data_IF_531580539525
#
_entry.id   IF_531580539525
#
_cell.length_a   1.000
_cell.length_b   1.000
_cell.length_c   1.000
_cell.angle_alpha   90.00
_cell.angle_beta   90.00
_cell.angle_gamma   90.00
#
_symmetry.space_group_name_H-M   'P 1'
#
loop_
_entity.id
_entity.type
_entity.pdbx_description
1 polymer ?
#
# COMPACT_ATOMS: atom_id res chain seq x y z
N UNK A 1 -16.79 5.16 -27.98
CA UNK A 1 -15.40 5.43 -27.86
C UNK A 1 -15.64 5.76 -26.34
N UNK A 2 -14.77 4.96 -25.64
CA UNK A 2 -14.71 5.06 -24.18
C UNK A 2 -13.65 5.95 -24.04
N UNK A 3 -13.82 7.13 -22.97
CA UNK A 3 -12.87 8.10 -22.80
C UNK A 3 -12.26 7.42 -21.72
N UNK A 4 -10.71 7.04 -22.17
CA UNK A 4 -9.97 6.85 -21.54
C UNK A 4 -9.69 7.93 -20.03
N UNK A 5 -9.90 7.53 -19.50
CA UNK A 5 -10.17 7.44 -17.83
C UNK A 5 -8.81 8.07 -17.58
N UNK A 6 -8.13 9.83 -17.70
CA UNK A 6 -6.99 10.26 -17.24
C UNK A 6 -6.31 9.56 -16.07
N UNK A 7 -4.84 8.41 -16.57
CA UNK A 7 -4.47 8.45 -14.80
C UNK A 7 -3.93 9.64 -14.33
N UNK A 8 -4.71 9.62 -13.16
CA UNK A 8 -3.80 10.77 -12.29
C UNK A 8 -2.64 10.44 -11.98
N UNK A 9 -1.45 11.30 -12.21
CA UNK A 9 -0.16 10.86 -12.40
C UNK A 9 0.32 11.04 -11.01
N UNK A 10 -0.61 11.56 -10.10
CA UNK A 10 -0.16 11.05 -8.67
C UNK A 10 -0.84 9.93 -8.20
N UNK A 11 -1.84 9.52 -8.47
CA UNK A 11 -1.78 7.82 -7.22
C UNK A 11 -0.97 6.91 -8.68
N UNK A 12 -0.42 7.16 -9.62
CA UNK A 12 0.47 6.48 -10.23
C UNK A 12 1.91 6.78 -9.47
N UNK A 13 2.21 7.57 -8.79
CA UNK A 13 3.21 8.00 -7.76
C UNK A 13 2.79 7.14 -6.58
N UNK A 14 2.05 7.12 -6.31
CA UNK A 14 1.84 6.83 -4.81
C UNK A 14 1.51 4.80 -5.33
N UNK A 15 1.24 4.34 -6.21
CA UNK A 15 1.27 3.12 -6.64
C UNK A 15 2.61 2.41 -6.58
N UNK A 16 3.33 3.40 -6.94
CA UNK A 16 5.00 3.47 -7.61
C UNK A 16 6.00 2.91 -5.71
N UNK A 17 5.49 3.93 -5.38
CA UNK A 17 6.02 4.09 -3.79
C UNK A 17 5.58 2.97 -3.39
N UNK A 18 4.17 2.81 -3.04
CA UNK A 18 3.60 1.76 -2.42
C UNK A 18 4.02 0.18 -2.89
N UNK A 19 4.47 -0.01 -4.05
CA UNK A 19 5.43 -1.33 -4.67
C UNK A 19 7.05 -1.07 -4.22
N UNK A 20 7.53 -0.17 -3.64
CA UNK A 20 8.65 -0.86 -3.04
C UNK A 20 8.39 -1.41 -1.58
N UNK A 21 7.02 -0.94 -0.77
CA UNK A 21 6.86 -1.55 0.36
C UNK A 21 6.42 -3.26 0.50
N UNK A 22 7.08 -3.59 1.80
CA UNK A 22 6.85 -5.06 1.55
C UNK A 22 5.32 -5.28 1.53
N UNK A 23 4.87 -6.68 1.48
CA UNK A 23 3.56 -7.35 0.78
C UNK A 23 3.58 -8.95 1.90
N UNK A 24 2.35 -8.59 2.62
CA UNK A 24 2.37 -9.39 3.05
C UNK A 24 0.81 -10.31 2.44
N UNK A 25 1.00 -11.60 2.08
CA UNK A 25 -0.91 -12.50 1.78
C UNK A 25 -1.03 -13.20 3.19
N UNK A 26 -2.32 -12.77 3.14
CA UNK A 26 -2.99 -13.88 4.71
C UNK A 26 -4.31 -14.18 3.92
N UNK A 27 -5.09 -15.34 4.39
CA UNK A 27 -6.51 -15.47 4.44
C UNK A 27 -7.64 -14.80 5.05
N UNK A 28 -8.48 -14.33 4.29
CA UNK A 28 -9.38 -13.84 5.65
C UNK A 28 -9.92 -15.24 5.73
N UNK A 29 -10.35 -15.72 7.62
CA UNK A 29 -11.47 -17.01 7.54
C UNK A 29 -12.40 -15.98 7.50
N UNK A 30 -13.02 -16.13 8.69
CA UNK A 30 -14.20 -15.95 9.16
C UNK A 30 -14.29 -14.87 9.56
N UNK A 31 -13.01 -14.14 10.22
CA UNK A 31 -13.22 -12.91 10.68
C UNK A 31 -13.59 -11.43 9.58
N UNK A 32 -13.61 -10.31 9.93
CA UNK A 32 -13.57 -9.29 9.25
C UNK A 32 -11.96 -8.91 8.29
N UNK A 33 -11.99 -8.50 7.29
CA UNK A 33 -10.46 -8.25 7.05
C UNK A 33 -9.91 -7.53 7.64
N UNK A 34 -10.28 -6.38 8.24
CA UNK A 34 -9.36 -5.67 9.12
C UNK A 34 -9.10 -5.95 10.49
N UNK A 35 -10.14 -6.91 10.75
CA UNK A 35 -9.13 -7.57 12.52
C UNK A 35 -8.35 -8.80 11.92
N UNK A 36 -8.44 -9.11 10.84
CA UNK A 36 -7.68 -10.27 10.45
C UNK A 36 -6.04 -10.08 10.28
N UNK A 37 -6.18 -8.51 9.55
CA UNK A 37 -5.34 -8.02 9.60
C UNK A 37 -4.32 -7.49 10.23
N UNK A 38 -5.09 -7.00 11.63
CA UNK A 38 -5.19 -6.28 12.68
C UNK A 38 -4.34 -7.87 13.78
N UNK A 39 -4.54 -9.10 13.83
CA UNK A 39 -4.13 -9.77 14.26
C UNK A 39 -2.96 -10.62 13.43
N UNK A 40 -3.16 -10.25 12.23
CA UNK A 40 -1.69 -11.09 11.91
C UNK A 40 -0.13 -9.84 12.04
N UNK A 41 -0.85 -8.65 12.12
CA UNK A 41 0.45 -7.82 12.64
C UNK A 41 0.65 -7.81 13.77
N UNK A 42 -0.41 -8.07 14.65
CA UNK A 42 0.25 -8.82 16.11
C UNK A 42 0.84 -9.86 16.26
N UNK A 43 0.31 -10.86 15.55
CA UNK A 43 1.08 -12.44 15.99
C UNK A 43 2.59 -12.44 15.12
N UNK A 44 2.59 -11.81 14.11
CA UNK A 44 3.77 -12.19 13.38
C UNK A 44 4.69 -10.88 13.88
N UNK A 45 4.12 -10.20 14.78
CA UNK A 45 5.30 -8.73 14.71
C UNK A 45 5.60 -7.66 13.66
N UNK A 46 4.68 -7.69 12.53
CA UNK A 46 5.29 -6.65 10.98
C UNK A 46 5.68 -5.82 11.87
N UNK A 47 6.84 -5.21 10.90
CA UNK A 47 7.26 -3.65 11.08
C UNK A 47 6.67 -2.77 10.15
N UNK A 48 6.32 -1.76 10.53
CA UNK A 48 5.77 -0.58 9.60
C UNK A 48 6.97 -0.25 8.69
N UNK A 49 6.83 0.14 7.68
CA UNK A 49 5.52 0.71 6.70
C UNK A 49 5.89 -1.27 5.98
N UNK A 50 4.33 -1.37 6.05
CA UNK A 50 3.85 -2.47 5.57
C UNK A 50 2.43 -2.87 4.78
N UNK A 51 2.20 -3.70 3.57
CA UNK A 51 1.07 -3.66 3.12
C UNK A 51 0.20 -5.23 3.28
N UNK A 52 -0.92 -5.16 3.72
CA UNK A 52 -1.35 -6.54 4.26
C UNK A 52 -2.01 -6.72 3.00
N UNK A 53 -2.34 -7.54 2.38
CA UNK A 53 -2.82 -8.20 1.23
C UNK A 53 -4.12 -9.14 1.77
N UNK A 54 -5.18 -9.13 2.40
CA UNK A 54 -5.87 -10.12 2.85
C UNK A 54 -7.34 -10.87 1.60
N UNK A 55 -7.15 -11.92 1.83
CA UNK A 55 -7.83 -12.51 0.80
C UNK A 55 -9.32 -13.17 1.26
N UNK A 56 -10.34 -12.21 0.95
CA UNK A 56 -12.04 -12.96 1.38
C UNK A 56 -12.59 -14.01 0.76
N UNK A 57 -11.75 -14.17 -0.22
CA UNK A 57 -12.28 -15.51 -1.22
C UNK A 57 -11.30 -15.52 -2.89
N UNK A 58 -11.90 -16.46 -3.44
CA UNK A 58 -10.54 -16.92 -4.34
C UNK A 58 -10.52 -15.14 -5.36
N UNK A 59 -12.26 -14.48 -5.37
CA UNK A 59 -11.69 -13.05 -6.06
C UNK A 59 -11.92 -12.07 -5.58
N UNK A 60 -11.77 -12.00 -4.11
CA UNK A 60 -11.89 -10.99 -3.27
C UNK A 60 -11.10 -10.76 -2.56
N UNK A 61 -9.90 -9.29 -2.61
CA UNK A 61 -8.73 -9.39 -2.01
C UNK A 61 -8.84 -7.88 -1.26
N UNK A 62 -9.03 -7.50 -0.22
CA UNK A 62 -8.37 -6.06 0.44
C UNK A 62 -7.02 -6.10 0.68
N UNK A 63 -6.20 -4.59 0.05
CA UNK A 63 -5.21 -3.88 0.86
C UNK A 63 -4.89 -2.83 1.90
N UNK A 64 -4.17 -3.27 2.88
CA UNK A 64 -4.49 -2.68 3.82
C UNK A 64 -3.03 -1.93 3.92
N UNK A 65 -2.54 -1.18 3.98
CA UNK A 65 -1.43 -0.11 4.43
C UNK A 65 -1.18 -0.25 5.78
N UNK A 66 -0.23 -0.67 7.00
CA UNK A 66 0.11 -0.60 8.08
C UNK A 66 1.74 0.44 8.12
N UNK A 67 1.13 1.48 8.79
CA UNK A 67 1.83 2.96 9.19
C UNK A 67 2.24 2.86 10.29
N UNK A 68 3.07 3.51 10.67
CA UNK A 68 3.52 3.93 12.06
C UNK A 68 2.37 4.72 12.85
N UNK A 69 1.53 5.05 12.67
CA UNK A 69 -0.16 5.36 13.01
C UNK A 69 -0.70 4.08 13.32
N UNK A 70 -0.91 3.51 12.52
CA UNK A 70 -1.73 2.46 12.23
C UNK A 70 -1.94 2.07 11.02
N UNK A 71 -2.95 1.04 10.48
CA UNK A 71 -3.62 0.22 9.54
C UNK A 71 -4.84 1.29 8.86
N UNK A 72 -4.53 1.63 7.83
CA UNK A 72 -5.01 2.41 6.83
C UNK A 72 -5.36 1.42 5.13
N UNK A 73 -6.61 1.62 4.64
CA UNK A 73 -6.67 1.12 3.03
C UNK A 73 -5.36 1.63 1.91
N UNK A 74 -5.16 0.43 1.29
CA UNK A 74 -4.03 0.91 0.69
C UNK A 74 -4.72 2.28 -0.84
N UNK A 75 -5.23 1.51 -1.13
CA UNK A 75 -6.32 2.51 -1.95
C UNK A 75 -6.21 4.04 -1.42
N UNK A 76 -6.84 4.17 -0.19
CA UNK A 76 -6.34 5.69 0.24
C UNK A 76 -5.17 6.26 0.40
N UNK A 77 -3.96 5.24 1.04
CA UNK A 77 -2.74 5.65 0.73
C UNK A 77 -2.25 6.09 -0.84
N UNK A 78 -2.61 5.02 -1.53
CA UNK A 78 -2.19 5.37 -3.38
C UNK A 78 -2.54 6.93 -3.26
N UNK A 79 -3.82 7.01 -3.00
CA UNK A 79 -4.35 8.57 -3.56
C UNK A 79 -3.64 9.57 -2.37
N UNK A 80 -3.10 9.45 -1.14
CA UNK A 80 -3.08 10.55 -0.18
C UNK A 80 -1.27 10.20 0.33
N UNK A 81 -0.44 9.71 -0.55
CA UNK A 81 0.64 8.97 -0.03
C UNK A 81 2.10 9.88 0.45
N UNK A 82 1.50 11.45 0.04
CA UNK A 82 2.17 12.83 0.39
C UNK A 82 1.55 13.00 1.77
N UNK A 83 0.88 12.78 2.68
CA UNK A 83 0.08 13.18 3.61
C UNK A 83 0.99 11.36 4.84
N UNK A 84 1.30 10.87 4.57
CA UNK A 84 2.31 9.96 5.35
C UNK A 84 3.70 9.56 5.22
N UNK A 85 4.49 10.52 6.35
CA UNK A 85 5.57 10.95 6.50
C UNK A 85 6.58 9.76 6.62
N UNK A 86 6.20 8.84 6.50
CA UNK A 86 6.30 7.45 6.44
C UNK A 86 7.21 6.74 5.32
N UNK A 87 6.40 7.45 3.96
CA UNK A 87 6.50 7.34 2.62
C UNK A 87 7.46 8.13 1.78
N UNK A 88 8.19 9.56 2.71
CA UNK A 88 8.97 10.35 2.06
C UNK A 88 10.17 9.98 1.91
N UNK A 89 10.69 8.76 2.33
CA UNK A 89 12.18 8.41 2.17
C UNK A 89 12.20 7.23 0.99
N UNK A 90 10.60 6.78 0.53
CA UNK A 90 10.68 5.85 -0.28
C UNK A 90 10.30 6.79 -1.77
N UNK A 91 9.59 7.80 -1.36
CA UNK A 91 9.30 9.09 -2.35
C UNK A 91 10.63 9.32 -3.04
N UNK A 92 11.40 9.75 -2.11
CA UNK A 92 12.99 10.85 -2.24
C UNK A 92 13.45 9.36 -3.26
N UNK A 93 13.93 8.29 -2.99
CA UNK A 93 14.59 7.24 -3.69
C UNK A 93 13.90 6.67 -4.58
N UNK A 94 12.56 7.02 -4.91
CA UNK A 94 12.02 6.71 -6.31
C UNK A 94 12.05 8.17 -7.17
N UNK A 95 11.95 9.05 -6.69
CA UNK A 95 12.00 10.36 -7.17
C UNK A 95 14.54 10.70 -7.87
N UNK A 96 14.66 10.18 -6.86
CA UNK A 96 16.30 9.55 -7.69
C UNK A 96 16.51 8.81 -8.56
N UNK A 97 15.84 7.63 -8.33
CA UNK A 97 15.79 6.72 -9.26
C UNK A 97 14.94 7.22 -10.80
N UNK A 98 14.27 8.04 -10.60
CA UNK A 98 13.54 8.78 -12.04
C UNK A 98 14.59 9.50 -12.35
N UNK A 99 15.27 10.69 -11.48
CA UNK A 99 16.15 11.75 -12.16
C UNK A 99 17.63 10.91 -12.74
N UNK A 100 18.26 9.75 -12.11
CA UNK A 100 19.55 9.52 -12.25
C UNK A 100 19.10 8.57 -13.32
N UNK A 101 17.92 8.33 -14.04
CA UNK A 101 17.84 7.90 -15.46
C UNK A 101 17.96 8.82 -16.90
N UNK A 102 18.07 9.84 -16.54
CA UNK A 102 18.37 11.09 -17.76
C UNK A 102 19.70 11.64 -17.91
N UNK A 103 20.58 11.05 -17.31
CA UNK A 103 22.08 11.40 -17.37
C UNK A 103 22.78 10.08 -18.49
#
# INVERSE_FOLDING_TARGET
>A
MARRKRKDPRRLEGRRILDLVPRFRLDCGEEKAVTAARKYIQDRGIPAPAILVVQRGEKAQERFFWGFKGLFSAQYVEENHFMFPSLDMLRNQYQEAQDGSVA
#
